data_IF_381806128892
#
_entry.id   IF_381806128892
#
_cell.length_a   1.000
_cell.length_b   1.000
_cell.length_c   1.000
_cell.angle_alpha   90.00
_cell.angle_beta   90.00
_cell.angle_gamma   90.00
#
_symmetry.space_group_name_H-M   'P 1'
#
loop_
_entity.id
_entity.type
_entity.pdbx_description
1 polymer ?
#
# COMPACT_ATOMS: atom_id res chain seq x y z
N UNK A 1 -44.01 46.63 18.51
CA UNK A 1 -42.55 46.07 17.94
C UNK A 1 -42.32 44.35 18.62
N UNK A 2 -42.08 43.33 17.75
CA UNK A 2 -41.56 41.77 18.06
C UNK A 2 -40.49 41.87 17.27
N UNK A 3 -39.56 41.16 18.32
CA UNK A 3 -38.40 41.32 18.19
C UNK A 3 -38.20 39.92 17.06
N UNK A 4 -37.69 39.72 16.40
CA UNK A 4 -37.60 38.28 15.50
C UNK A 4 -35.94 38.00 15.54
N UNK A 5 -36.27 36.78 16.90
CA UNK A 5 -34.36 36.45 16.54
C UNK A 5 -34.38 35.18 15.92
N UNK A 6 -33.66 35.59 14.67
CA UNK A 6 -32.86 34.39 13.85
C UNK A 6 -31.94 33.88 14.20
N UNK A 7 -31.96 32.43 14.96
CA UNK A 7 -31.32 31.63 14.85
C UNK A 7 -30.38 31.12 14.13
N UNK A 8 -28.87 31.13 13.72
CA UNK A 8 -28.52 30.66 12.82
C UNK A 8 -27.88 29.48 13.38
N UNK A 9 -28.46 28.22 12.92
CA UNK A 9 -27.80 26.63 13.14
C UNK A 9 -27.04 26.27 12.08
N UNK A 10 -25.26 26.78 12.37
CA UNK A 10 -24.36 26.47 11.33
C UNK A 10 -24.02 25.51 11.51
N UNK A 11 -24.77 24.24 11.32
CA UNK A 11 -24.13 22.81 11.54
C UNK A 11 -22.66 22.68 10.84
N UNK A 12 -21.94 22.30 11.45
CA UNK A 12 -20.28 22.45 10.45
C UNK A 12 -20.50 20.86 9.27
N UNK A 13 -20.88 21.06 8.53
CA UNK A 13 -20.12 19.89 7.36
C UNK A 13 -18.69 19.95 7.30
N UNK A 14 -18.48 18.94 7.94
CA UNK A 14 -17.06 18.36 8.13
C UNK A 14 -16.73 17.27 6.93
N UNK A 15 -17.55 17.16 5.65
CA UNK A 15 -17.09 15.71 4.91
C UNK A 15 -15.94 16.38 4.27
N UNK A 16 -15.19 15.96 4.58
CA UNK A 16 -13.47 16.05 3.57
C UNK A 16 -13.87 14.59 3.01
N UNK A 17 -13.90 14.22 1.83
CA UNK A 17 -13.72 13.08 1.35
C UNK A 17 -12.44 12.17 1.11
N UNK A 18 -12.32 11.57 2.41
CA UNK A 18 -10.86 10.83 2.53
C UNK A 18 -10.56 9.86 1.05
N UNK A 19 -9.51 9.90 0.30
CA UNK A 19 -9.18 9.38 -0.70
C UNK A 19 -8.41 8.31 0.29
N UNK A 20 -9.10 7.32 -0.19
CA UNK A 20 -8.60 6.00 0.24
C UNK A 20 -7.01 5.90 -0.72
N UNK A 21 -5.75 6.18 0.03
CA UNK A 21 -4.64 6.09 0.05
C UNK A 21 -4.01 4.68 -0.06
N UNK A 22 -4.55 3.71 -1.50
CA UNK A 22 -4.27 2.70 -1.53
C UNK A 22 -3.03 3.01 -1.35
N UNK A 23 -1.89 1.66 -0.39
CA UNK A 23 -0.40 1.45 -0.59
C UNK A 23 0.09 1.02 -1.75
N UNK A 24 0.56 1.56 -2.34
CA UNK A 24 0.81 1.32 -3.56
C UNK A 24 2.11 0.09 -3.60
N UNK A 25 1.59 -0.99 -3.53
CA UNK A 25 1.95 -2.22 -3.67
C UNK A 25 3.10 -2.30 -5.05
N UNK A 26 4.15 -1.02 -5.09
CA UNK A 26 5.20 -0.39 -6.64
C UNK A 26 6.06 -1.74 -6.47
N UNK A 27 6.49 -2.11 -7.34
CA UNK A 27 7.24 -3.15 -7.85
C UNK A 27 8.52 -2.44 -7.66
N UNK A 28 9.26 -2.58 -6.14
CA UNK A 28 10.43 -1.95 -5.98
C UNK A 28 12.19 -2.12 -7.01
N UNK A 29 12.51 -1.68 -6.64
CA UNK A 29 13.92 -2.43 -7.04
C UNK A 29 14.28 -3.32 -5.76
N UNK A 30 15.00 -4.60 -6.52
CA UNK A 30 15.87 -4.88 -6.04
C UNK A 30 16.86 -4.89 -5.17
N UNK A 31 16.74 -5.26 -3.46
CA UNK A 31 18.52 -4.62 -2.67
C UNK A 31 18.77 -6.05 -2.41
N UNK A 32 20.43 -5.56 -2.18
CA UNK A 32 21.10 -7.18 -1.87
C UNK A 32 20.81 -7.54 -0.38
N UNK A 33 20.52 -8.87 -0.55
CA UNK A 33 19.64 -9.56 0.67
C UNK A 33 18.48 -10.04 0.22
N UNK A 34 17.60 -9.24 -0.42
CA UNK A 34 15.92 -9.29 -0.56
C UNK A 34 16.11 -10.71 -1.02
N UNK A 35 14.59 -11.57 -0.45
CA UNK A 35 14.06 -12.60 -0.68
C UNK A 35 13.26 -12.33 -1.58
N UNK A 36 12.63 -13.76 -2.27
CA UNK A 36 11.44 -13.58 -3.12
C UNK A 36 11.41 -15.28 -3.35
N UNK A 37 9.56 -15.18 -3.39
CA UNK A 37 9.67 -16.80 -3.86
C UNK A 37 8.97 -16.49 -4.84
N UNK A 38 9.12 -17.66 -5.90
CA UNK A 38 8.42 -17.70 -7.51
C UNK A 38 8.18 -19.49 -7.43
N UNK A 39 6.97 -19.73 -8.19
CA UNK A 39 6.59 -21.03 -8.80
C UNK A 39 7.15 -20.99 -9.93
N UNK A 40 7.72 -21.91 -10.62
CA UNK A 40 8.49 -22.45 -11.75
C UNK A 40 7.85 -23.82 -11.76
N UNK A 41 7.33 -24.17 -12.78
CA UNK A 41 6.67 -25.57 -13.31
C UNK A 41 6.13 -26.43 -12.27
N UNK A 42 5.04 -25.93 -10.76
CA UNK A 42 4.74 -26.19 -10.01
C UNK A 42 5.75 -26.58 -8.93
N UNK A 43 6.91 -26.11 -8.97
CA UNK A 43 7.79 -26.28 -7.64
C UNK A 43 7.88 -24.62 -7.08
N UNK A 44 8.27 -24.52 -5.68
CA UNK A 44 8.32 -23.66 -4.92
C UNK A 44 10.02 -22.63 -4.64
N UNK A 45 10.38 -21.96 -5.76
CA UNK A 45 11.77 -21.59 -5.41
C UNK A 45 11.79 -20.56 -4.64
N UNK A 46 12.47 -20.52 -3.60
CA UNK A 46 13.36 -19.08 -3.19
C UNK A 46 14.13 -18.59 -3.50
N UNK A 47 14.36 -17.03 -3.45
CA UNK A 47 15.82 -16.48 -4.38
C UNK A 47 15.93 -15.82 -3.73
N UNK A 48 17.17 -15.63 -3.10
CA UNK A 48 17.81 -14.29 -2.66
C UNK A 48 18.71 -13.42 -4.09
N UNK A 49 18.83 -11.76 -3.97
CA UNK A 49 19.19 -11.15 -4.86
C UNK A 49 21.02 -10.88 -4.08
N UNK A 50 21.77 -11.20 -4.65
CA UNK A 50 22.94 -10.62 -4.72
C UNK A 50 24.28 -10.36 -5.57
N UNK A 51 24.46 -9.62 -5.89
CA UNK A 51 25.72 -8.99 -6.90
C UNK A 51 24.89 -8.88 -7.70
N UNK A 52 23.75 -7.96 -7.50
CA UNK A 52 22.95 -7.83 -8.63
C UNK A 52 22.01 -8.57 -9.37
N UNK A 53 21.75 -9.97 -9.40
CA UNK A 53 21.46 -10.88 -10.04
C UNK A 53 20.35 -11.42 -8.57
N UNK A 54 19.37 -12.67 -9.40
CA UNK A 54 18.86 -13.62 -7.90
C UNK A 54 19.25 -15.02 -8.49
N UNK A 55 19.32 -15.40 -7.24
CA UNK A 55 20.19 -16.57 -6.99
C UNK A 55 18.84 -17.49 -6.38
N UNK A 56 19.01 -18.91 -6.72
CA UNK A 56 18.16 -19.87 -6.68
C UNK A 56 18.91 -20.56 -5.21
N UNK A 57 18.25 -20.12 -4.05
CA UNK A 57 18.75 -20.84 -2.52
C UNK A 57 18.01 -22.23 -2.11
N UNK A 58 17.09 -22.29 -2.80
CA UNK A 58 16.13 -23.65 -1.90
C UNK A 58 15.13 -23.65 -3.17
N UNK A 59 14.91 -25.23 -2.93
CA UNK A 59 14.08 -25.80 -4.43
C UNK A 59 12.84 -26.45 -3.53
N UNK A 60 11.42 -26.77 -3.54
CA UNK A 60 10.86 -27.29 -3.02
C UNK A 60 9.79 -27.68 -3.85
#
# INVERSE_FOLDING_TARGET
>A
MGTTTTRSTTTPNSNVAAFPRTPEAHQRTAGEGDTREVVLNGARILMRFTGGQWWNVRVS
#
